data_IF_640022104258
#
_entry.id   IF_640022104258
#
_cell.length_a   1.000
_cell.length_b   1.000
_cell.length_c   1.000
_cell.angle_alpha   90.00
_cell.angle_beta   90.00
_cell.angle_gamma   90.00
#
_symmetry.space_group_name_H-M   'P 1'
#
loop_
_entity.id
_entity.type
_entity.pdbx_description
1 polymer ?
2 non-polymer ?
#
# COMPACT_ATOMS: atom_id res chain seq x y z
N UNK A 1 -11.27 3.65 -14.16
CA UNK A 1 -10.68 3.39 -12.85
C UNK A 1 -10.10 4.67 -12.26
N UNK A 2 -10.12 4.77 -10.94
CA UNK A 2 -9.59 5.96 -10.26
C UNK A 2 -8.07 6.01 -10.39
N UNK A 3 -7.51 7.18 -10.12
CA UNK A 3 -6.06 7.34 -10.21
C UNK A 3 -5.40 6.38 -9.22
N UNK A 4 -6.03 6.18 -8.07
CA UNK A 4 -5.48 5.28 -7.09
C UNK A 4 -5.40 3.87 -7.68
N UNK A 5 -6.43 3.47 -8.42
CA UNK A 5 -6.43 2.16 -9.05
C UNK A 5 -5.34 2.09 -10.09
N UNK A 6 -5.16 3.19 -10.84
CA UNK A 6 -4.14 3.22 -11.88
C UNK A 6 -2.76 3.04 -11.26
N UNK A 7 -2.55 3.71 -10.13
CA UNK A 7 -1.27 3.62 -9.43
C UNK A 7 -1.09 2.22 -8.85
N UNK A 8 -2.20 1.64 -8.40
CA UNK A 8 -2.16 0.31 -7.80
C UNK A 8 -1.62 -0.74 -8.77
N UNK A 9 -2.09 -0.68 -10.02
CA UNK A 9 -1.67 -1.63 -11.03
C UNK A 9 -0.17 -1.60 -11.20
N UNK A 10 0.41 -0.44 -10.99
CA UNK A 10 1.84 -0.29 -11.10
C UNK A 10 2.56 -1.24 -10.15
N UNK A 11 1.99 -1.47 -8.95
CA UNK A 11 2.67 -2.36 -8.00
C UNK A 11 2.80 -3.77 -8.56
N UNK A 12 1.74 -4.25 -9.19
CA UNK A 12 1.74 -5.59 -9.75
C UNK A 12 2.74 -5.73 -10.90
N UNK A 13 2.74 -4.76 -11.81
CA UNK A 13 3.64 -4.82 -12.95
C UNK A 13 5.10 -4.85 -12.53
N UNK A 14 5.45 -4.00 -11.56
CA UNK A 14 6.85 -3.96 -11.10
C UNK A 14 7.17 -5.21 -10.29
N UNK A 15 6.24 -5.64 -9.45
CA UNK A 15 6.47 -6.85 -8.66
C UNK A 15 6.67 -8.04 -9.57
N UNK A 16 5.78 -8.17 -10.55
CA UNK A 16 5.86 -9.27 -11.49
C UNK A 16 7.13 -9.24 -12.33
N UNK A 17 7.47 -8.06 -12.87
CA UNK A 17 8.66 -7.97 -13.72
C UNK A 17 9.94 -8.22 -12.94
N UNK A 18 10.13 -7.50 -11.83
CA UNK A 18 11.33 -7.70 -11.03
C UNK A 18 11.40 -9.10 -10.46
N UNK A 19 10.28 -9.59 -9.92
CA UNK A 19 10.27 -10.94 -9.35
C UNK A 19 10.60 -11.96 -10.44
N UNK A 20 10.03 -11.72 -11.63
CA UNK A 20 10.24 -12.60 -12.77
C UNK A 20 11.70 -12.62 -13.23
N UNK A 21 12.35 -11.47 -13.16
CA UNK A 21 13.73 -11.35 -13.62
C UNK A 21 14.67 -12.30 -12.87
N UNK A 22 14.50 -12.42 -11.56
CA UNK A 22 15.36 -13.29 -10.77
C UNK A 22 14.55 -14.25 -9.90
N UNK A 23 15.05 -15.47 -9.72
CA UNK A 23 14.38 -16.44 -8.87
C UNK A 23 13.13 -16.99 -9.52
N UNK A 24 12.29 -17.63 -8.73
CA UNK A 24 11.04 -18.16 -9.25
C UNK A 24 10.09 -17.01 -9.55
N UNK A 25 9.40 -17.09 -10.68
CA UNK A 25 8.47 -16.06 -11.08
C UNK A 25 7.34 -15.92 -10.06
N UNK A 26 6.89 -17.05 -9.55
CA UNK A 26 5.79 -17.08 -8.58
C UNK A 26 6.15 -16.43 -7.24
N UNK A 27 7.41 -16.58 -6.81
CA UNK A 27 7.81 -16.02 -5.52
C UNK A 27 9.00 -15.07 -5.61
N UNK A 28 8.99 -14.09 -4.71
CA UNK A 28 10.08 -13.12 -4.62
C UNK A 28 10.90 -13.43 -3.37
N UNK A 29 12.21 -13.61 -3.53
CA UNK A 29 13.06 -13.89 -2.37
C UNK A 29 13.45 -12.57 -1.71
N UNK A 30 13.86 -12.63 -0.44
CA UNK A 30 14.25 -11.41 0.24
C UNK A 30 15.39 -10.74 -0.50
N UNK A 31 16.32 -11.52 -1.03
CA UNK A 31 17.44 -10.94 -1.74
C UNK A 31 16.93 -10.11 -2.90
N UNK A 32 15.93 -10.63 -3.61
CA UNK A 32 15.36 -9.90 -4.72
C UNK A 32 14.64 -8.65 -4.22
N UNK A 33 13.96 -8.79 -3.07
CA UNK A 33 13.25 -7.65 -2.49
C UNK A 33 14.20 -6.54 -2.07
N UNK A 34 15.31 -6.91 -1.42
CA UNK A 34 16.26 -5.92 -0.97
C UNK A 34 16.80 -5.12 -2.14
N UNK A 35 17.18 -5.82 -3.20
CA UNK A 35 17.70 -5.17 -4.38
C UNK A 35 16.63 -4.31 -5.04
N UNK A 36 15.40 -4.82 -5.07
CA UNK A 36 14.31 -4.07 -5.69
C UNK A 36 14.05 -2.74 -5.00
N UNK A 37 13.89 -2.77 -3.68
CA UNK A 37 13.64 -1.53 -2.94
C UNK A 37 14.86 -0.63 -2.88
N UNK A 38 16.04 -1.21 -2.73
CA UNK A 38 17.22 -0.38 -2.63
C UNK A 38 17.42 0.45 -3.90
N UNK A 39 17.29 -0.21 -5.06
CA UNK A 39 17.47 0.50 -6.33
C UNK A 39 16.27 1.37 -6.71
N UNK A 40 15.06 0.81 -6.62
CA UNK A 40 13.86 1.53 -7.02
C UNK A 40 13.39 2.58 -6.01
N UNK A 41 13.60 2.31 -4.73
CA UNK A 41 13.12 3.23 -3.68
C UNK A 41 14.25 4.16 -3.23
N UNK A 42 13.90 5.40 -2.93
CA UNK A 42 14.87 6.40 -2.51
C UNK A 42 15.75 5.82 -1.40
N UNK A 43 15.20 4.84 -0.70
CA UNK A 43 15.91 4.19 0.38
C UNK A 43 17.35 3.88 -0.05
N UNK A 44 17.63 4.02 -1.35
CA UNK A 44 18.98 3.76 -1.84
C UNK A 44 19.99 4.49 -0.95
N UNK A 45 19.64 5.72 -0.60
CA UNK A 45 20.50 6.52 0.28
C UNK A 45 20.74 5.76 1.58
N UNK A 46 19.69 5.07 2.03
CA UNK A 46 19.75 4.29 3.27
C UNK A 46 20.44 2.96 3.03
N UNK A 47 21.03 2.81 1.85
CA UNK A 47 21.72 1.58 1.49
C UNK A 47 22.84 1.28 2.49
N UNK A 48 23.34 2.31 3.14
CA UNK A 48 24.40 2.15 4.13
C UNK A 48 24.04 1.10 5.18
N UNK A 49 24.67 1.19 6.35
CA UNK A 49 24.39 0.22 7.42
C UNK A 49 22.92 0.23 7.77
N UNK A 50 22.26 1.35 7.56
CA UNK A 50 20.84 1.46 7.84
C UNK A 50 20.08 0.36 7.11
N UNK A 51 20.57 0.02 5.92
CA UNK A 51 19.94 -1.01 5.10
C UNK A 51 19.76 -2.30 5.89
N UNK A 52 20.65 -2.54 6.85
CA UNK A 52 20.57 -3.74 7.67
C UNK A 52 19.20 -3.87 8.31
N UNK A 53 18.61 -2.74 8.68
CA UNK A 53 17.29 -2.75 9.31
C UNK A 53 16.29 -3.45 8.41
N UNK A 54 16.54 -3.40 7.11
CA UNK A 54 15.65 -4.04 6.18
C UNK A 54 15.43 -5.49 6.60
N UNK A 55 16.48 -6.13 7.10
CA UNK A 55 16.33 -7.50 7.55
C UNK A 55 15.38 -7.55 8.75
N UNK A 56 15.52 -6.58 9.64
CA UNK A 56 14.70 -6.51 10.86
C UNK A 56 13.21 -6.31 10.57
N UNK A 57 12.88 -5.47 9.59
CA UNK A 57 11.47 -5.22 9.29
C UNK A 57 10.79 -6.42 8.64
N UNK A 58 11.54 -7.18 7.86
CA UNK A 58 10.97 -8.36 7.19
C UNK A 58 10.38 -9.34 8.19
N UNK A 59 11.03 -9.50 9.34
CA UNK A 59 10.54 -10.44 10.33
C UNK A 59 9.13 -10.10 10.81
N UNK A 60 8.89 -8.80 11.08
CA UNK A 60 7.57 -8.39 11.54
C UNK A 60 6.51 -8.55 10.46
N UNK A 61 6.86 -8.21 9.23
CA UNK A 61 5.92 -8.32 8.11
C UNK A 61 5.58 -9.78 7.80
N UNK A 62 6.57 -10.66 7.94
CA UNK A 62 6.34 -12.06 7.63
C UNK A 62 5.78 -12.80 8.84
N UNK A 63 4.49 -13.11 8.81
CA UNK A 63 3.88 -13.86 9.89
C UNK A 63 4.45 -15.27 9.90
N UNK A 64 4.67 -15.80 8.70
CA UNK A 64 5.19 -17.14 8.53
C UNK A 64 6.55 -17.29 9.21
N UNK A 65 7.34 -16.24 9.13
CA UNK A 65 8.69 -16.27 9.69
C UNK A 65 9.59 -16.99 8.70
N UNK A 66 9.02 -17.29 7.55
CA UNK A 66 9.70 -18.00 6.48
C UNK A 66 10.90 -17.23 5.92
N UNK A 67 10.80 -15.92 5.90
CA UNK A 67 11.88 -15.09 5.36
C UNK A 67 11.59 -14.76 3.90
N UNK A 68 10.49 -15.33 3.41
CA UNK A 68 10.04 -15.11 2.04
C UNK A 68 8.75 -14.32 2.09
N UNK A 69 8.45 -13.57 1.03
CA UNK A 69 7.23 -12.77 1.02
C UNK A 69 6.33 -13.06 -0.17
N UNK A 70 5.04 -12.89 0.08
CA UNK A 70 4.01 -13.09 -0.91
C UNK A 70 3.48 -11.73 -1.34
N UNK A 71 2.73 -11.68 -2.41
CA UNK A 71 2.22 -10.40 -2.87
C UNK A 71 1.52 -9.69 -1.71
N UNK A 72 0.76 -10.43 -0.91
CA UNK A 72 0.08 -9.82 0.22
C UNK A 72 1.06 -9.20 1.20
N UNK A 73 2.17 -9.87 1.49
CA UNK A 73 3.15 -9.30 2.40
C UNK A 73 3.85 -8.08 1.76
N UNK A 74 4.09 -8.20 0.45
CA UNK A 74 4.76 -7.13 -0.30
C UNK A 74 3.96 -5.82 -0.32
N UNK A 75 2.66 -5.92 -0.56
CA UNK A 75 1.85 -4.72 -0.63
C UNK A 75 1.88 -3.95 0.68
N UNK A 76 1.86 -4.66 1.80
CA UNK A 76 1.92 -4.00 3.09
C UNK A 76 3.35 -3.53 3.36
N UNK A 77 4.32 -4.30 2.87
CA UNK A 77 5.71 -3.94 3.07
C UNK A 77 6.03 -2.59 2.44
N UNK A 78 5.51 -2.36 1.23
CA UNK A 78 5.76 -1.08 0.56
C UNK A 78 4.93 0.03 1.21
N UNK A 79 3.75 -0.34 1.70
CA UNK A 79 2.86 0.63 2.32
C UNK A 79 3.52 1.27 3.54
N UNK A 80 4.26 0.47 4.32
CA UNK A 80 4.92 1.01 5.49
C UNK A 80 5.98 2.02 5.08
N UNK A 81 6.71 1.69 4.02
CA UNK A 81 7.75 2.58 3.51
C UNK A 81 7.12 3.87 2.98
N UNK A 82 5.93 3.74 2.38
CA UNK A 82 5.23 4.89 1.83
C UNK A 82 5.09 5.99 2.88
N UNK A 83 4.84 5.59 4.11
CA UNK A 83 4.70 6.55 5.18
C UNK A 83 5.97 7.37 5.34
N UNK A 84 7.13 6.73 5.13
CA UNK A 84 8.39 7.43 5.27
C UNK A 84 8.50 8.59 4.27
N UNK A 85 8.00 8.37 3.06
CA UNK A 85 8.05 9.42 2.06
C UNK A 85 7.27 10.62 2.58
N UNK A 86 6.15 10.34 3.25
CA UNK A 86 5.34 11.40 3.82
C UNK A 86 6.19 12.21 4.80
N UNK A 87 6.99 11.50 5.59
CA UNK A 87 7.86 12.16 6.53
C UNK A 87 8.84 13.06 5.79
N UNK A 88 9.34 12.54 4.67
CA UNK A 88 10.27 13.29 3.83
C UNK A 88 9.60 14.56 3.31
N UNK A 89 8.35 14.43 2.93
CA UNK A 89 7.58 15.56 2.40
C UNK A 89 7.66 16.73 3.36
N UNK A 90 7.59 16.42 4.65
CA UNK A 90 7.65 17.46 5.68
C UNK A 90 8.90 18.31 5.49
N UNK A 91 9.99 17.69 5.06
CA UNK A 91 11.24 18.43 4.85
C UNK A 91 11.06 19.50 3.77
N UNK A 92 10.21 19.21 2.80
CA UNK A 92 9.95 20.15 1.71
C UNK A 92 8.63 20.85 1.93
N UNK A 93 8.65 22.18 1.86
CA UNK A 93 7.45 22.98 2.05
C UNK A 93 7.24 23.32 3.52
N UNK B 1 12.67 9.04 -9.93
CA UNK B 1 11.96 8.13 -9.04
C UNK B 1 11.38 6.94 -9.82
N UNK B 2 11.29 5.80 -9.16
CA UNK B 2 10.75 4.60 -9.79
C UNK B 2 9.26 4.74 -10.04
N UNK B 3 8.73 3.88 -10.91
CA UNK B 3 7.31 3.94 -11.22
C UNK B 3 6.51 3.71 -9.95
N UNK B 4 7.03 2.85 -9.08
CA UNK B 4 6.34 2.57 -7.82
C UNK B 4 6.24 3.86 -7.01
N UNK B 5 7.32 4.64 -7.00
CA UNK B 5 7.32 5.90 -6.28
C UNK B 5 6.31 6.86 -6.92
N UNK B 6 6.27 6.85 -8.25
CA UNK B 6 5.35 7.74 -8.95
C UNK B 6 3.91 7.40 -8.57
N UNK B 7 3.63 6.09 -8.52
CA UNK B 7 2.29 5.63 -8.15
C UNK B 7 1.99 5.97 -6.70
N UNK B 8 3.02 5.87 -5.87
CA UNK B 8 2.87 6.13 -4.43
C UNK B 8 2.37 7.55 -4.17
N UNK B 9 2.95 8.51 -4.89
CA UNK B 9 2.58 9.92 -4.71
C UNK B 9 1.10 10.10 -4.96
N UNK B 10 0.57 9.30 -5.85
CA UNK B 10 -0.84 9.38 -6.17
C UNK B 10 -1.68 9.17 -4.92
N UNK B 11 -1.24 8.29 -4.00
CA UNK B 11 -2.04 8.04 -2.80
C UNK B 11 -2.19 9.30 -1.96
N UNK B 12 -1.10 10.04 -1.83
CA UNK B 12 -1.12 11.26 -1.04
C UNK B 12 -2.01 12.34 -1.66
N UNK B 13 -1.88 12.54 -2.97
CA UNK B 13 -2.68 13.55 -3.65
C UNK B 13 -4.17 13.29 -3.52
N UNK B 14 -4.57 12.04 -3.70
CA UNK B 14 -5.99 11.70 -3.59
C UNK B 14 -6.45 11.75 -2.15
N UNK B 15 -5.61 11.27 -1.24
CA UNK B 15 -5.97 11.31 0.17
C UNK B 15 -6.15 12.75 0.63
N UNK B 16 -5.18 13.58 0.26
CA UNK B 16 -5.22 14.99 0.64
C UNK B 16 -6.41 15.72 0.01
N UNK B 17 -6.65 15.52 -1.28
CA UNK B 17 -7.75 16.21 -1.94
C UNK B 17 -9.11 15.77 -1.41
N UNK B 18 -9.36 14.47 -1.40
CA UNK B 18 -10.63 13.98 -0.90
C UNK B 18 -10.83 14.32 0.57
N UNK B 19 -9.79 14.08 1.39
CA UNK B 19 -9.88 14.39 2.80
C UNK B 19 -10.16 15.87 3.01
N UNK B 20 -9.48 16.68 2.20
CA UNK B 20 -9.63 18.13 2.25
C UNK B 20 -11.04 18.59 1.88
N UNK B 21 -11.64 17.91 0.91
CA UNK B 21 -12.97 18.29 0.45
C UNK B 21 -14.00 18.26 1.55
N UNK B 22 -13.96 17.24 2.41
CA UNK B 22 -14.93 17.13 3.49
C UNK B 22 -14.25 16.91 4.83
N UNK B 23 -14.83 17.48 5.89
CA UNK B 23 -14.29 17.30 7.23
C UNK B 23 -13.01 18.09 7.42
N UNK B 24 -12.26 17.76 8.47
CA UNK B 24 -11.00 18.42 8.73
C UNK B 24 -9.98 17.98 7.70
N UNK B 25 -9.19 18.92 7.20
CA UNK B 25 -8.18 18.62 6.21
C UNK B 25 -7.14 17.65 6.77
N UNK B 26 -6.80 17.85 8.04
CA UNK B 26 -5.80 17.02 8.70
C UNK B 26 -6.24 15.57 8.89
N UNK B 27 -7.54 15.36 9.13
CA UNK B 27 -8.03 13.99 9.37
C UNK B 27 -9.16 13.59 8.43
N UNK B 28 -9.19 12.29 8.13
CA UNK B 28 -10.22 11.72 7.28
C UNK B 28 -11.18 10.90 8.15
N UNK B 29 -12.47 11.20 8.10
CA UNK B 29 -13.44 10.45 8.90
C UNK B 29 -13.82 9.17 8.16
N UNK B 30 -14.34 8.19 8.89
CA UNK B 30 -14.74 6.95 8.23
C UNK B 30 -15.76 7.23 7.15
N UNK B 31 -16.68 8.15 7.42
CA UNK B 31 -17.71 8.47 6.44
C UNK B 31 -17.05 8.93 5.15
N UNK B 32 -16.03 9.76 5.27
CA UNK B 32 -15.32 10.23 4.10
C UNK B 32 -14.60 9.08 3.42
N UNK B 33 -14.03 8.17 4.24
CA UNK B 33 -13.32 7.02 3.70
C UNK B 33 -14.25 6.08 2.93
N UNK B 34 -15.43 5.82 3.49
CA UNK B 34 -16.37 4.93 2.85
C UNK B 34 -16.76 5.47 1.48
N UNK B 35 -17.07 6.75 1.44
CA UNK B 35 -17.45 7.38 0.18
C UNK B 35 -16.29 7.38 -0.79
N UNK B 36 -15.09 7.63 -0.29
CA UNK B 36 -13.91 7.66 -1.15
C UNK B 36 -13.65 6.33 -1.84
N UNK B 37 -13.62 5.25 -1.05
CA UNK B 37 -13.37 3.95 -1.64
C UNK B 37 -14.55 3.44 -2.45
N UNK B 38 -15.76 3.70 -1.99
CA UNK B 38 -16.91 3.21 -2.73
C UNK B 38 -16.96 3.79 -4.14
N UNK B 39 -16.75 5.11 -4.24
CA UNK B 39 -16.78 5.76 -5.54
C UNK B 39 -15.52 5.52 -6.38
N UNK B 40 -14.35 5.71 -5.75
CA UNK B 40 -13.08 5.56 -6.46
C UNK B 40 -12.65 4.12 -6.70
N UNK B 41 -12.99 3.23 -5.78
CA UNK B 41 -12.57 1.82 -5.91
C UNK B 41 -13.69 0.98 -6.52
N UNK B 42 -13.31 0.01 -7.35
CA UNK B 42 -14.27 -0.86 -8.02
C UNK B 42 -15.26 -1.40 -7.01
N UNK B 43 -14.83 -1.44 -5.76
CA UNK B 43 -15.67 -1.92 -4.67
C UNK B 43 -17.07 -1.33 -4.79
N UNK B 44 -17.23 -0.33 -5.66
CA UNK B 44 -18.54 0.29 -5.84
C UNK B 44 -19.58 -0.81 -6.04
N UNK B 45 -19.22 -1.82 -6.81
CA UNK B 45 -20.12 -2.94 -7.06
C UNK B 45 -20.50 -3.59 -5.73
N UNK B 46 -19.54 -3.60 -4.80
CA UNK B 46 -19.74 -4.17 -3.48
C UNK B 46 -20.47 -3.19 -2.58
N UNK B 47 -20.96 -2.11 -3.17
CA UNK B 47 -21.67 -1.08 -2.43
C UNK B 47 -22.89 -1.67 -1.71
N UNK B 48 -23.39 -2.78 -2.25
CA UNK B 48 -24.55 -3.45 -1.67
C UNK B 48 -24.33 -3.73 -0.18
N UNK B 49 -25.05 -4.71 0.36
CA UNK B 49 -24.94 -5.06 1.77
C UNK B 49 -23.49 -5.42 2.12
N UNK B 50 -22.76 -5.91 1.11
CA UNK B 50 -21.37 -6.28 1.31
C UNK B 50 -20.60 -5.09 1.87
N UNK B 51 -20.99 -3.89 1.45
CA UNK B 51 -20.35 -2.67 1.90
C UNK B 51 -20.30 -2.60 3.41
N UNK B 52 -21.28 -3.20 4.07
CA UNK B 52 -21.34 -3.20 5.52
C UNK B 52 -20.03 -3.72 6.11
N UNK B 53 -19.43 -4.69 5.44
CA UNK B 53 -18.18 -5.28 5.93
C UNK B 53 -17.13 -4.18 6.09
N UNK B 54 -17.26 -3.12 5.29
CA UNK B 54 -16.31 -2.04 5.37
C UNK B 54 -16.20 -1.58 6.82
N UNK B 55 -17.33 -1.57 7.54
CA UNK B 55 -17.29 -1.18 8.93
C UNK B 55 -16.44 -2.17 9.74
N UNK B 56 -16.63 -3.46 9.42
CA UNK B 56 -15.92 -4.53 10.12
C UNK B 56 -14.40 -4.48 9.93
N UNK B 57 -13.95 -4.16 8.72
CA UNK B 57 -12.50 -4.14 8.47
C UNK B 57 -11.82 -2.95 9.15
N UNK B 58 -12.53 -1.83 9.27
CA UNK B 58 -11.96 -0.65 9.92
C UNK B 58 -11.51 -0.93 11.34
N UNK B 59 -12.27 -1.76 12.06
CA UNK B 59 -11.92 -2.07 13.43
C UNK B 59 -10.55 -2.73 13.54
N UNK B 60 -10.26 -3.69 12.66
CA UNK B 60 -8.98 -4.37 12.70
C UNK B 60 -7.83 -3.44 12.32
N UNK B 61 -8.05 -2.60 11.32
CA UNK B 61 -7.02 -1.67 10.86
C UNK B 61 -6.73 -0.61 11.92
N UNK B 62 -7.76 -0.16 12.62
CA UNK B 62 -7.57 0.87 13.63
C UNK B 62 -7.16 0.26 14.97
N UNK B 63 -5.89 0.41 15.32
CA UNK B 63 -5.42 -0.08 16.60
C UNK B 63 -6.05 0.74 17.72
N UNK B 64 -6.18 2.02 17.45
CA UNK B 64 -6.76 2.96 18.41
C UNK B 64 -8.16 2.55 18.80
N UNK B 65 -8.90 2.05 17.82
CA UNK B 65 -10.30 1.67 18.03
C UNK B 65 -11.14 2.94 18.00
N UNK B 66 -10.47 4.03 17.64
CA UNK B 66 -11.09 5.35 17.55
C UNK B 66 -12.20 5.42 16.51
N UNK B 67 -12.04 4.70 15.42
CA UNK B 67 -13.02 4.72 14.34
C UNK B 67 -12.58 5.71 13.28
N UNK B 68 -11.47 6.40 13.57
CA UNK B 68 -10.89 7.37 12.66
C UNK B 68 -9.57 6.82 12.15
N UNK B 69 -9.14 7.26 10.97
CA UNK B 69 -7.89 6.75 10.42
C UNK B 69 -6.91 7.85 10.08
N UNK B 70 -5.64 7.48 10.19
CA UNK B 70 -4.53 8.36 9.89
C UNK B 70 -3.90 7.92 8.58
N UNK B 71 -3.05 8.74 7.99
CA UNK B 71 -2.44 8.35 6.73
C UNK B 71 -1.82 6.97 6.86
N UNK B 72 -1.17 6.70 8.00
CA UNK B 72 -0.57 5.39 8.20
C UNK B 72 -1.60 4.28 8.13
N UNK B 73 -2.77 4.48 8.75
CA UNK B 73 -3.80 3.45 8.71
C UNK B 73 -4.36 3.32 7.29
N UNK B 74 -4.50 4.47 6.62
CA UNK B 74 -5.04 4.51 5.26
C UNK B 74 -4.19 3.75 4.25
N UNK B 75 -2.88 3.94 4.32
CA UNK B 75 -2.00 3.28 3.35
C UNK B 75 -2.12 1.76 3.45
N UNK B 76 -2.23 1.25 4.68
CA UNK B 76 -2.38 -0.18 4.85
C UNK B 76 -3.80 -0.60 4.48
N UNK B 77 -4.77 0.28 4.76
CA UNK B 77 -6.15 -0.03 4.45
C UNK B 77 -6.34 -0.26 2.95
N UNK B 78 -5.71 0.59 2.14
CA UNK B 78 -5.83 0.43 0.69
C UNK B 78 -5.01 -0.77 0.21
N UNK B 79 -3.90 -1.03 0.89
CA UNK B 79 -3.03 -2.13 0.52
C UNK B 79 -3.76 -3.47 0.63
N UNK B 80 -4.60 -3.61 1.66
CA UNK B 80 -5.34 -4.85 1.82
C UNK B 80 -6.31 -5.04 0.65
N UNK B 81 -6.97 -3.94 0.26
CA UNK B 81 -7.90 -3.98 -0.86
C UNK B 81 -7.17 -4.32 -2.15
N UNK B 82 -5.94 -3.80 -2.27
CA UNK B 82 -5.14 -4.03 -3.47
C UNK B 82 -5.04 -5.52 -3.77
N UNK B 83 -4.92 -6.31 -2.72
CA UNK B 83 -4.83 -7.75 -2.90
C UNK B 83 -6.08 -8.29 -3.60
N UNK B 84 -7.23 -7.69 -3.30
CA UNK B 84 -8.48 -8.14 -3.91
C UNK B 84 -8.43 -7.97 -5.42
N UNK B 85 -7.84 -6.87 -5.89
CA UNK B 85 -7.75 -6.67 -7.33
C UNK B 85 -6.97 -7.80 -7.94
N UNK B 86 -5.92 -8.24 -7.23
CA UNK B 86 -5.12 -9.35 -7.71
C UNK B 86 -6.02 -10.57 -7.90
N UNK B 87 -6.92 -10.78 -6.94
CA UNK B 87 -7.84 -11.90 -7.04
C UNK B 87 -8.70 -11.73 -8.29
N UNK B 88 -9.13 -10.51 -8.53
CA UNK B 88 -9.93 -10.19 -9.71
C UNK B 88 -9.16 -10.53 -10.99
N UNK B 89 -7.88 -10.20 -10.98
CA UNK B 89 -7.03 -10.43 -12.13
C UNK B 89 -7.13 -11.89 -12.56
N UNK B 90 -7.19 -12.78 -11.58
CA UNK B 90 -7.30 -14.20 -11.86
C UNK B 90 -8.48 -14.48 -12.79
N UNK B 91 -9.57 -13.72 -12.61
CA UNK B 91 -10.75 -13.91 -13.46
C UNK B 91 -10.42 -13.64 -14.91
N UNK B 92 -9.50 -12.71 -15.15
CA UNK B 92 -9.10 -12.37 -16.51
C UNK B 92 -7.77 -13.00 -16.84
N UNK B 93 -7.73 -13.70 -17.97
CA UNK B 93 -6.51 -14.37 -18.42
C UNK B 93 -6.42 -15.77 -17.85
X LIG C 1 11.50 -14.13 -8.00
X LIG D 1 5.98 -15.10 4.36
X LIG E 1 -11.39 15.14 6.08
X LIG F 1 -7.06 5.25 14.32
#
# INVERSE_FOLDING_TARGET
>A
GSELETAMETLINVFHAHSGKEGDKYKLSKKELKELLQTELSGFLDAQKDVDAVDKVMKELDENGDGEVDFQEYVVLVAALTVAMNNFFWENS
>B
GSELETAMETLINVFHAHSGKEGDKYKLSKKELKELLQTELSGFLDAQKDVDAVDKVMKELDENGDGEVDFQEYVVLVAALTVAMNNFFWENS
>C hetero
1 CA CA
>D hetero
1 CA CA
>E hetero
1 CA CA
>F hetero
1 CA CA
#
